data_IF_684767974862
#
_entry.id   IF_684767974862
#
_cell.length_a   1.000
_cell.length_b   1.000
_cell.length_c   1.000
_cell.angle_alpha   90.00
_cell.angle_beta   90.00
_cell.angle_gamma   90.00
#
_symmetry.space_group_name_H-M   'P 1'
#
loop_
_entity.id
_entity.type
_entity.pdbx_description
1 polymer ?
#
# COMPACT_ATOMS: atom_id res chain seq x y z
N UNK A 1 -8.89 1.69 15.17
CA UNK A 1 -7.31 2.30 15.33
C UNK A 1 -7.15 2.66 13.39
N UNK A 2 -7.28 2.12 12.82
CA UNK A 2 -7.10 1.93 10.58
C UNK A 2 -7.94 2.82 10.90
N UNK A 3 -9.80 3.17 11.30
CA UNK A 3 -10.72 3.97 10.79
C UNK A 3 -10.43 4.68 11.43
N UNK A 4 -10.19 5.24 12.46
CA UNK A 4 -10.33 6.73 12.99
C UNK A 4 -8.95 7.48 12.30
N UNK A 5 -7.75 6.91 12.44
CA UNK A 5 -6.37 7.20 11.25
C UNK A 5 -6.93 7.72 9.90
N UNK A 6 -7.72 6.51 9.30
CA UNK A 6 -8.21 6.52 8.04
C UNK A 6 -9.06 7.98 8.16
N UNK A 7 -9.69 8.42 8.82
CA UNK A 7 -11.23 9.23 9.07
C UNK A 7 -10.19 10.75 9.19
N UNK A 8 -8.83 10.52 9.85
CA UNK A 8 -8.28 11.67 10.15
C UNK A 8 -7.22 11.72 8.93
N UNK A 9 -6.95 11.37 8.50
CA UNK A 9 -5.76 11.48 7.31
C UNK A 9 -6.49 12.27 6.24
N UNK A 10 -7.97 11.36 5.81
CA UNK A 10 -8.38 11.28 4.80
C UNK A 10 -8.78 13.49 5.25
N UNK A 11 -9.16 13.80 6.05
CA UNK A 11 -9.81 15.04 6.56
C UNK A 11 -8.60 16.03 6.61
N UNK A 12 -7.17 15.56 6.44
CA UNK A 12 -6.42 16.62 6.82
C UNK A 12 -5.23 15.89 5.97
N UNK A 13 -5.66 15.37 4.87
CA UNK A 13 -4.63 15.46 3.95
C UNK A 13 -4.13 16.55 2.93
N UNK A 14 -4.81 17.88 2.83
CA UNK A 14 -4.37 19.23 2.15
C UNK A 14 -3.95 20.07 3.23
N UNK A 15 -3.75 19.65 4.59
CA UNK A 15 -3.41 20.16 5.91
C UNK A 15 -1.70 19.82 5.66
N UNK A 16 -1.72 19.57 7.34
CA UNK A 16 0.19 19.75 7.81
C UNK A 16 0.37 18.32 7.55
N UNK A 17 1.29 17.44 7.12
CA UNK A 17 2.18 16.35 7.28
C UNK A 17 1.70 16.10 8.58
N UNK A 18 2.28 16.57 9.61
CA UNK A 18 2.52 16.06 11.25
C UNK A 18 0.99 15.30 11.56
N UNK A 19 -0.06 16.05 11.25
CA UNK A 19 -0.83 15.45 11.66
C UNK A 19 -1.89 13.94 10.97
N UNK A 20 -0.47 13.40 9.83
CA UNK A 20 -1.13 12.15 9.27
C UNK A 20 -0.56 11.03 10.34
N UNK A 21 -1.54 10.14 10.49
CA UNK A 21 -1.28 8.62 11.67
C UNK A 21 -0.23 8.02 10.64
N UNK A 22 -0.32 7.19 9.33
CA UNK A 22 0.95 6.98 8.63
C UNK A 22 2.63 7.56 9.30
N UNK A 23 2.36 9.26 8.79
CA UNK A 23 3.21 9.83 9.51
C UNK A 23 4.27 9.73 10.30
N UNK A 24 2.98 9.41 11.60
CA UNK A 24 3.22 9.63 12.90
C UNK A 24 3.76 7.74 13.45
N UNK A 25 3.33 7.42 12.89
CA UNK A 25 3.59 5.51 12.54
C UNK A 25 4.76 5.42 12.34
N UNK A 26 4.70 5.94 10.99
CA UNK A 26 6.42 5.41 10.13
C UNK A 26 7.64 6.04 10.68
N UNK A 27 7.40 7.36 11.83
CA UNK A 27 8.51 7.94 12.16
C UNK A 27 8.56 7.93 13.81
N UNK A 28 7.71 6.69 14.13
CA UNK A 28 7.83 6.08 15.73
C UNK A 28 7.22 6.67 16.62
N UNK A 29 6.35 7.76 16.33
CA UNK A 29 5.53 8.78 17.18
C UNK A 29 4.46 8.00 17.95
N UNK A 30 4.19 6.79 17.32
CA UNK A 30 3.15 5.89 17.98
C UNK A 30 3.59 4.45 17.51
N UNK A 31 3.32 3.45 18.92
CA UNK A 31 3.87 2.19 18.52
C UNK A 31 3.13 1.63 17.92
N UNK A 32 3.91 0.88 17.05
CA UNK A 32 3.40 -0.06 16.02
C UNK A 32 4.30 -1.66 16.04
N UNK A 33 3.61 -2.62 15.80
CA UNK A 33 3.99 -3.99 15.58
C UNK A 33 4.91 -4.02 14.20
N UNK A 34 6.25 -3.42 14.51
CA UNK A 34 7.20 -3.59 13.22
C UNK A 34 8.07 -4.22 13.00
N UNK A 35 8.09 -5.17 11.95
CA UNK A 35 8.72 -6.23 11.25
C UNK A 35 10.02 -5.69 10.74
N UNK A 36 10.47 -4.36 9.94
CA UNK A 36 11.54 -3.77 9.29
C UNK A 36 11.42 -2.14 9.50
N UNK A 37 12.37 -1.61 9.96
CA UNK A 37 13.12 -0.47 10.20
C UNK A 37 14.21 0.33 9.11
N UNK A 38 14.19 1.09 8.58
CA UNK A 38 15.48 1.85 7.61
C UNK A 38 15.37 3.51 8.18
N UNK A 39 16.22 3.96 7.43
CA UNK A 39 15.97 5.37 7.23
C UNK A 39 14.94 5.90 6.68
N UNK A 40 14.47 5.12 5.54
CA UNK A 40 13.36 6.08 4.67
C UNK A 40 11.74 5.14 4.56
N UNK A 41 12.27 3.64 5.22
CA UNK A 41 10.72 3.44 5.41
C UNK A 41 10.33 2.57 6.85
N UNK A 42 9.40 2.41 7.30
CA UNK A 42 8.95 1.20 8.32
C UNK A 42 7.82 0.40 7.83
N UNK A 43 7.93 -1.07 7.93
CA UNK A 43 6.93 -1.97 7.83
C UNK A 43 6.16 -2.87 8.83
N UNK A 44 4.95 -2.39 8.75
CA UNK A 44 4.21 -2.80 10.29
C UNK A 44 3.28 -3.82 9.76
N UNK A 45 3.09 -4.58 10.77
CA UNK A 45 1.73 -5.35 10.42
C UNK A 45 0.25 -4.67 10.56
N UNK A 46 -0.75 -4.53 9.85
CA UNK A 46 -1.72 -4.56 9.82
C UNK A 46 -2.75 -4.56 11.30
N UNK A 47 -3.35 -4.04 11.59
CA UNK A 47 -4.67 -4.31 12.79
C UNK A 47 -5.75 -4.66 12.14
N UNK A 48 -5.96 -3.99 11.03
CA UNK A 48 -7.18 -4.84 10.27
C UNK A 48 -6.96 -5.55 9.19
N UNK A 49 -6.11 -6.67 9.60
CA UNK A 49 -5.51 -7.67 8.04
C UNK A 49 -6.70 -8.08 7.60
N UNK A 50 -6.43 -8.38 6.27
CA UNK A 50 -6.75 -9.00 5.29
C UNK A 50 -6.75 -10.71 5.72
N UNK A 51 -5.29 -11.02 5.84
CA UNK A 51 -5.12 -12.06 6.01
C UNK A 51 -4.14 -12.33 7.11
N UNK A 52 -3.60 -13.50 7.72
CA UNK A 52 -2.52 -13.37 8.28
C UNK A 52 -1.09 -12.89 7.92
N UNK A 53 -0.37 -12.27 8.27
CA UNK A 53 0.71 -11.42 8.25
C UNK A 53 0.55 -10.36 7.14
N UNK A 54 -0.36 -9.98 7.44
CA UNK A 54 -0.75 -8.73 6.30
C UNK A 54 0.16 -7.25 6.73
N UNK A 55 0.84 -6.88 6.02
CA UNK A 55 1.75 -6.06 6.56
C UNK A 55 1.66 -4.46 5.03
N UNK A 56 2.06 -3.13 5.81
CA UNK A 56 1.83 -2.23 5.16
C UNK A 56 4.15 -1.53 5.42
N UNK A 57 3.83 -1.27 3.98
CA UNK A 57 5.49 -0.75 3.94
C UNK A 57 4.65 1.06 4.01
N UNK A 58 5.76 1.83 4.71
CA UNK A 58 5.15 3.01 5.01
C UNK A 58 6.66 3.84 4.27
N UNK A 59 6.71 4.79 4.03
CA UNK A 59 7.84 5.78 3.82
C UNK A 59 7.71 6.66 4.58
N UNK A 60 8.57 7.12 5.55
CA UNK A 60 9.18 7.83 6.50
C UNK A 60 8.81 9.36 6.33
N UNK A 61 8.94 9.95 4.52
CA UNK A 61 8.60 10.61 4.60
C UNK A 61 7.16 10.91 3.35
N UNK A 62 6.08 12.04 3.66
CA UNK A 62 4.69 12.08 3.41
C UNK A 62 4.67 12.04 1.80
N UNK A 63 3.65 11.40 1.51
CA UNK A 63 3.66 11.38 -0.66
C UNK A 63 2.39 10.99 0.05
N UNK A 64 1.54 11.78 -0.52
CA UNK A 64 -0.21 11.07 -0.55
C UNK A 64 -0.48 10.13 -1.34
N UNK A 65 0.21 9.43 -2.46
CA UNK A 65 -0.23 8.78 -3.54
C UNK A 65 0.70 8.26 -4.27
N UNK A 66 0.82 7.87 -4.89
CA UNK A 66 2.05 7.32 -6.36
C UNK A 66 2.41 8.22 -6.85
N UNK A 67 1.21 9.30 -7.56
CA UNK A 67 1.69 10.48 -7.95
C UNK A 67 2.45 11.56 -7.46
N UNK A 68 2.63 11.47 -5.70
CA UNK A 68 3.50 12.29 -5.33
C UNK A 68 5.12 11.55 -4.88
N UNK A 69 4.74 10.59 -5.01
CA UNK A 69 6.30 9.44 -4.45
C UNK A 69 7.41 10.06 -5.15
N UNK A 70 8.39 10.54 -4.84
CA UNK A 70 9.32 10.44 -5.57
C UNK A 70 10.08 9.52 -6.46
N UNK A 71 10.14 9.01 -7.65
CA UNK A 71 10.92 8.07 -8.48
C UNK A 71 11.73 6.77 -7.52
N UNK A 72 12.85 7.93 -7.31
CA UNK A 72 13.73 7.21 -6.43
C UNK A 72 12.73 6.12 -4.75
N UNK A 73 12.25 6.99 -4.28
CA UNK A 73 11.84 5.87 -3.55
C UNK A 73 10.58 4.82 -3.61
N UNK A 74 10.20 4.98 -5.08
CA UNK A 74 8.88 3.95 -5.97
C UNK A 74 10.33 3.21 -5.82
N UNK A 75 11.13 3.47 -6.54
CA UNK A 75 12.28 2.21 -6.61
C UNK A 75 12.54 1.48 -5.31
N UNK A 76 12.84 2.46 -4.47
CA UNK A 76 13.22 1.32 -3.11
C UNK A 76 12.03 0.75 -2.70
N UNK A 77 10.44 1.34 -2.46
CA UNK A 77 9.57 0.80 -1.79
C UNK A 77 9.24 -0.67 -2.73
N UNK A 78 9.49 -0.90 -4.08
CA UNK A 78 9.30 -2.14 -4.53
C UNK A 78 10.50 -3.21 -4.37
N UNK A 79 11.79 -2.97 -3.94
CA UNK A 79 12.77 -3.77 -3.43
C UNK A 79 12.23 -4.43 -2.17
N UNK A 80 12.13 -3.45 -1.52
CA UNK A 80 11.38 -3.68 -0.16
C UNK A 80 10.35 -4.77 -0.12
N UNK A 81 9.91 -3.92 -0.76
CA UNK A 81 8.50 -5.16 -0.86
C UNK A 81 9.01 -6.37 -1.78
N UNK A 82 9.88 -6.52 -2.37
CA UNK A 82 10.04 -7.66 -2.77
C UNK A 82 11.15 -8.67 -1.30
N UNK A 83 12.02 -8.33 -0.66
CA UNK A 83 12.53 -8.78 0.51
C UNK A 83 11.65 -9.20 1.15
N UNK A 84 10.37 -8.01 1.96
CA UNK A 84 9.96 -8.67 3.16
C UNK A 84 8.67 -9.53 2.08
N UNK A 85 8.59 -9.62 1.24
CA UNK A 85 7.55 -10.80 0.51
C UNK A 85 7.94 -12.11 1.01
N UNK A 86 9.25 -12.08 0.49
CA UNK A 86 10.20 -13.55 0.75
C UNK A 86 10.07 -13.76 2.35
N UNK A 87 10.21 -12.63 3.16
CA UNK A 87 10.57 -13.48 4.73
C UNK A 87 9.57 -13.57 5.02
N UNK A 88 8.05 -12.62 4.30
CA UNK A 88 6.82 -13.51 5.57
C UNK A 88 6.68 -14.88 4.27
N UNK A 89 6.66 -15.10 3.37
CA UNK A 89 6.79 -16.41 2.47
C UNK A 89 7.07 -17.65 3.62
N UNK A 90 8.70 -17.43 3.52
CA UNK A 90 9.50 -18.29 4.55
C UNK A 90 9.05 -18.55 5.76
N UNK A 91 8.70 -17.45 6.43
CA UNK A 91 7.83 -17.56 7.60
C UNK A 91 6.99 -18.35 7.61
N UNK A 92 5.82 -17.83 7.03
CA UNK A 92 4.14 -17.99 7.36
C UNK A 92 3.96 -18.99 6.05
N UNK A 93 5.06 -19.87 5.44
CA UNK A 93 4.48 -20.99 4.61
C UNK A 93 2.68 -20.39 3.57
N UNK A 94 3.11 -18.87 3.13
CA UNK A 94 1.62 -18.42 2.32
C UNK A 94 1.78 -19.77 1.00
N UNK A 95 0.28 -19.78 0.88
CA UNK A 95 0.46 -20.71 -1.14
C UNK A 95 0.67 -19.48 -2.07
N UNK A 96 0.19 -18.18 -1.90
CA UNK A 96 0.34 -16.76 -2.94
C UNK A 96 0.81 -15.77 -2.24
N UNK A 97 0.46 -14.68 -2.94
CA UNK A 97 0.96 -13.50 -2.10
C UNK A 97 0.56 -12.37 -2.95
N UNK A 98 0.52 -11.54 -2.65
CA UNK A 98 -0.60 -10.12 -3.03
C UNK A 98 0.54 -8.77 -2.94
N UNK A 99 1.05 -8.09 -3.64
CA UNK A 99 1.23 -6.81 -3.37
C UNK A 99 0.20 -5.81 -3.46
N UNK A 100 -0.37 -5.02 -3.55
CA UNK A 100 -1.33 -4.08 -3.76
C UNK A 100 -1.00 -2.18 -3.07
N UNK A 101 -1.39 -1.42 -4.15
CA UNK A 101 -1.67 -0.32 -4.06
C UNK A 101 -1.87 0.77 -4.15
N UNK A 102 -2.95 1.56 -3.71
CA UNK A 102 -4.19 2.22 -3.99
C UNK A 102 -3.75 3.89 -4.45
N UNK A 103 -4.63 4.22 -4.76
CA UNK A 103 -4.50 5.58 -5.29
C UNK A 103 -5.59 6.35 -5.14
N UNK A 104 -6.55 6.82 -4.32
CA UNK A 104 -7.78 7.36 -4.75
C UNK A 104 -8.23 6.39 -4.02
N UNK A 105 -9.95 7.16 -3.51
CA UNK A 105 -10.89 6.43 -2.43
C UNK A 105 -11.56 5.95 -3.39
N UNK A 106 -11.83 6.05 -4.72
CA UNK A 106 -12.58 5.13 -5.45
C UNK A 106 -11.40 3.79 -5.57
N UNK A 107 -10.51 3.69 -5.69
CA UNK A 107 -9.50 2.56 -5.78
C UNK A 107 -9.23 1.85 -4.85
N UNK A 108 -9.73 2.26 -3.16
CA UNK A 108 -9.82 1.59 -2.15
C UNK A 108 -8.81 2.32 -1.26
N UNK A 109 -8.12 3.37 -1.58
CA UNK A 109 -6.91 4.09 -0.37
C UNK A 109 -8.07 5.38 0.56
N UNK A 110 -7.89 4.37 2.09
CA UNK A 110 -8.43 5.22 2.59
C UNK A 110 -7.34 6.19 3.86
N UNK A 111 -6.06 5.82 3.61
CA UNK A 111 -5.49 6.98 3.98
C UNK A 111 -4.32 7.40 3.28
N UNK A 112 -4.17 9.10 3.28
CA UNK A 112 -3.76 9.64 2.18
C UNK A 112 -2.33 9.97 2.76
N UNK A 113 -1.43 8.56 3.07
CA UNK A 113 -0.11 8.66 2.83
C UNK A 113 0.48 7.04 2.16
N UNK A 114 1.10 7.15 1.12
CA UNK A 114 1.33 6.55 0.23
C UNK A 114 2.02 5.10 1.40
N UNK A 115 1.80 3.99 0.63
CA UNK A 115 1.69 2.33 1.66
C UNK A 115 1.23 1.61 0.88
N UNK A 116 1.97 0.69 0.79
CA UNK A 116 2.15 -0.46 0.23
C UNK A 116 1.14 -1.59 1.34
N UNK A 117 0.61 -2.30 0.61
CA UNK A 117 -0.04 -3.99 1.11
C UNK A 117 0.73 -5.28 0.85
N UNK A 118 1.13 -5.62 1.75
CA UNK A 118 1.78 -7.18 1.51
C UNK A 118 0.72 -7.79 1.91
N UNK A 119 0.16 -9.13 1.21
CA UNK A 119 -0.75 -9.68 1.89
C UNK A 119 -0.28 -10.85 1.29
N UNK A 120 -0.09 -12.08 2.30
CA UNK A 120 -0.14 -13.17 2.20
C UNK A 120 -1.22 -14.26 2.03
N UNK A 121 -0.83 -15.01 0.91
CA UNK A 121 -2.64 -15.62 0.88
C UNK A 121 -2.81 -17.08 0.89
N UNK A 122 -3.60 -17.55 1.68
CA UNK A 122 -3.92 -18.78 1.92
C UNK A 122 -5.00 -19.63 1.58
N UNK A 123 -4.95 -21.22 0.99
CA UNK A 123 -6.24 -21.54 0.65
C UNK A 123 -7.52 -21.64 1.85
N UNK A 124 -8.24 -20.90 0.87
CA UNK A 124 -9.60 -20.96 1.34
C UNK A 124 -9.46 -19.60 2.53
N UNK A 125 -8.85 -18.32 1.97
CA UNK A 125 -8.64 -17.14 2.91
C UNK A 125 -9.57 -16.16 3.01
N UNK A 126 -10.54 -16.47 2.10
CA UNK A 126 -12.07 -15.84 1.46
C UNK A 126 -11.58 -14.55 1.28
N UNK A 127 -10.30 -13.86 0.76
CA UNK A 127 -9.35 -12.70 0.30
C UNK A 127 -10.25 -12.48 -0.86
N UNK A 128 -10.99 -10.99 -1.46
CA UNK A 128 -11.52 -10.82 -2.34
C UNK A 128 -10.53 -9.81 -3.17
N UNK A 129 -9.60 -10.11 -3.49
CA UNK A 129 -8.71 -9.66 -4.81
C UNK A 129 -8.86 -9.98 -6.38
N UNK A 130 -10.05 -10.01 -6.76
CA UNK A 130 -10.35 -10.59 -7.89
C UNK A 130 -11.44 -9.55 -8.43
N UNK A 131 -11.48 -9.88 -10.13
CA UNK A 131 -12.43 -8.54 -10.85
C UNK A 131 -13.07 -10.05 -12.00
N UNK A 132 -14.08 -9.32 -12.36
CA UNK A 132 -14.86 -10.16 -13.86
C UNK A 132 -13.90 -9.55 -15.06
N UNK A 133 -13.27 -10.24 -15.33
CA UNK A 133 -12.53 -9.76 -17.03
C UNK A 133 -13.50 -9.39 -17.42
N UNK A 134 -13.41 -7.65 -18.43
CA UNK A 134 -13.89 -7.15 -19.62
C UNK A 134 -14.00 -7.26 -20.77
N UNK A 135 -14.24 -6.22 -21.81
CA UNK A 135 -13.83 -6.42 -23.18
C UNK A 135 -12.80 -5.39 -23.12
N UNK A 136 -12.21 -5.40 -24.42
CA UNK A 136 -11.38 -3.89 -24.75
C UNK A 136 -12.09 -4.21 -26.45
N UNK A 137 -12.73 -3.51 -26.84
CA UNK A 137 -13.22 -2.28 -28.01
C UNK A 137 -11.30 -2.29 -28.93
N UNK A 138 -12.02 -2.65 -30.22
CA UNK A 138 -10.54 -2.00 -31.48
C UNK A 138 -11.02 -0.27 -31.15
N UNK A 139 -11.70 0.40 -30.78
CA UNK A 139 -11.89 1.79 -30.80
C UNK A 139 -11.24 2.42 -29.21
N UNK A 140 -11.85 1.88 -28.33
CA UNK A 140 -11.62 2.22 -27.05
C UNK A 140 -9.69 2.00 -26.82
N UNK A 141 -9.03 0.44 -27.47
CA UNK A 141 -8.14 0.52 -27.59
C UNK A 141 -7.03 1.34 -28.32
N UNK A 142 -7.77 1.82 -29.44
CA UNK A 142 -7.01 2.62 -30.26
C UNK A 142 -6.90 3.97 -29.74
N UNK A 143 -7.87 4.57 -28.99
CA UNK A 143 -7.61 6.16 -27.93
C UNK A 143 -6.64 6.00 -27.08
N UNK A 144 -7.06 4.96 -26.18
CA UNK A 144 -5.56 4.77 -25.35
C UNK A 144 -4.61 4.79 -25.86
N UNK A 145 -4.34 3.98 -27.02
CA UNK A 145 -2.98 3.88 -27.40
C UNK A 145 -2.54 5.67 -27.78
N UNK A 146 -3.39 6.06 -29.04
CA UNK A 146 -2.90 7.55 -28.78
C UNK A 146 -2.91 8.81 -28.03
N UNK A 147 -3.24 8.41 -26.66
CA UNK A 147 -3.34 9.14 -25.34
C UNK A 147 -2.31 8.91 -25.37
N UNK A 148 -2.24 7.67 -24.63
CA UNK A 148 -0.39 7.62 -23.91
C UNK A 148 0.96 7.67 -24.69
N UNK A 149 0.79 7.60 -25.91
CA UNK A 149 2.06 7.53 -26.69
C UNK A 149 2.26 9.15 -27.12
N UNK A 150 0.98 9.69 -27.11
CA UNK A 150 1.74 11.14 -27.51
C UNK A 150 2.27 11.93 -26.21
#
# INVERSE_FOLDING_TARGET
LGLVGSEMCIRDRDKIMGDCIFCKIANGEIPSATLYEDEEFRVILDLGPASKGHSLILPKKHAANIYELPDETAGKAMILAKKMAGKLRDALNCDGFNVVQNNGEIAGQTVFHFHMHLIPRYEGDGVGLTWKPGELSDEVRDEILKKIKE
#
